data_IF_481561364184
#
_entry.id   IF_481561364184
#
_cell.length_a   1.000
_cell.length_b   1.000
_cell.length_c   1.000
_cell.angle_alpha   90.00
_cell.angle_beta   90.00
_cell.angle_gamma   90.00
#
_symmetry.space_group_name_H-M   'P 1'
#
loop_
_entity.id
_entity.type
_entity.pdbx_description
1 polymer ?
#
# COMPACT_ATOMS: atom_id res chain seq x y z
N UNK A 1 7.54 8.06 28.48
CA UNK A 1 7.58 8.15 27.12
C UNK A 1 5.65 7.33 26.95
N UNK A 2 5.09 8.23 26.66
CA UNK A 2 3.71 7.99 25.85
C UNK A 2 4.05 6.58 24.58
N UNK A 3 3.39 5.74 24.08
CA UNK A 3 3.42 5.09 23.08
C UNK A 3 3.79 3.74 23.28
N UNK A 4 4.39 3.33 21.74
CA UNK A 4 4.96 2.36 21.58
C UNK A 4 6.58 1.88 22.14
N UNK A 5 7.05 1.31 22.75
CA UNK A 5 8.98 1.41 23.03
C UNK A 5 9.74 0.24 21.75
N UNK A 6 10.83 0.80 21.99
CA UNK A 6 11.41 0.13 20.71
C UNK A 6 12.05 -1.62 21.56
N UNK A 7 11.37 -2.20 22.91
CA UNK A 7 11.84 -3.26 23.60
C UNK A 7 10.72 -3.62 22.67
N UNK A 8 9.34 -3.19 22.90
CA UNK A 8 8.18 -4.09 22.34
C UNK A 8 8.24 -3.69 21.01
N UNK A 9 8.77 -3.39 19.73
CA UNK A 9 8.52 -3.66 18.53
C UNK A 9 10.05 -4.90 18.60
N UNK A 10 11.25 -4.91 19.32
CA UNK A 10 12.05 -5.82 19.38
C UNK A 10 11.61 -7.21 19.73
N UNK A 11 10.18 -6.97 20.31
CA UNK A 11 9.60 -7.95 21.03
C UNK A 11 8.58 -8.86 19.94
N UNK A 12 7.89 -7.74 19.49
CA UNK A 12 7.10 -8.20 18.16
C UNK A 12 8.01 -8.96 16.91
N UNK A 13 8.91 -8.60 16.76
CA UNK A 13 9.90 -8.60 16.00
C UNK A 13 10.32 -10.24 16.29
N UNK A 14 10.56 -10.65 17.41
CA UNK A 14 11.27 -12.34 17.71
C UNK A 14 9.25 -12.90 17.58
N UNK A 15 8.10 -12.51 17.79
CA UNK A 15 7.08 -13.17 17.40
C UNK A 15 6.67 -13.71 16.23
N UNK A 16 6.90 -12.67 15.64
CA UNK A 16 6.90 -12.83 13.67
C UNK A 16 8.29 -13.62 13.44
N UNK A 17 9.46 -14.04 13.70
CA UNK A 17 10.51 -14.88 13.41
C UNK A 17 9.63 -16.17 13.50
N UNK A 18 8.85 -16.67 14.41
CA UNK A 18 8.76 -17.59 14.82
C UNK A 18 7.62 -17.83 13.56
N UNK A 19 6.61 -17.18 12.90
CA UNK A 19 5.92 -17.12 12.25
C UNK A 19 5.95 -16.48 10.80
N UNK A 20 4.74 -17.31 9.60
CA UNK A 20 5.99 -16.86 8.43
C UNK A 20 5.28 -15.86 7.21
N UNK A 21 4.54 -14.54 8.37
CA UNK A 21 3.33 -13.60 7.88
C UNK A 21 4.59 -12.30 7.36
N UNK A 22 5.33 -12.58 6.57
CA UNK A 22 6.77 -11.26 6.06
C UNK A 22 6.37 -10.12 6.24
N UNK A 23 4.89 -9.55 5.63
CA UNK A 23 4.64 -8.06 5.29
C UNK A 23 4.20 -7.67 6.55
N UNK A 24 3.74 -7.91 7.80
CA UNK A 24 4.14 -7.52 8.99
C UNK A 24 5.30 -6.54 9.30
N UNK A 25 6.53 -7.67 8.68
CA UNK A 25 8.06 -6.91 9.36
C UNK A 25 8.83 -6.24 8.69
N UNK A 26 7.85 -5.43 7.79
CA UNK A 26 8.14 -4.00 7.25
C UNK A 26 7.64 -3.32 7.90
N UNK A 27 6.48 -3.03 8.11
CA UNK A 27 5.97 -2.26 8.81
C UNK A 27 6.23 -1.86 10.69
N UNK A 28 7.05 -3.32 10.79
CA UNK A 28 7.64 -3.21 12.34
C UNK A 28 8.78 -2.69 11.92
N UNK A 29 9.58 -2.84 11.12
CA UNK A 29 10.87 -2.14 11.06
C UNK A 29 10.78 -0.88 10.60
N UNK A 30 9.65 -0.08 9.93
CA UNK A 30 9.46 0.98 10.03
C UNK A 30 8.87 2.01 11.31
N UNK A 31 8.45 0.68 12.15
CA UNK A 31 8.14 1.60 13.57
C UNK A 31 9.50 1.76 14.48
N UNK A 32 10.44 0.37 14.29
CA UNK A 32 11.60 0.74 14.77
C UNK A 32 12.82 2.23 14.23
N UNK A 33 12.65 2.29 13.01
CA UNK A 33 13.28 3.14 12.31
C UNK A 33 12.54 4.73 13.00
N UNK A 34 11.20 4.93 13.66
CA UNK A 34 11.03 5.96 14.00
C UNK A 34 11.08 6.13 15.62
N UNK A 35 11.68 5.45 16.04
CA UNK A 35 11.90 4.97 17.71
C UNK A 35 13.48 5.44 17.47
N UNK A 36 14.50 4.81 16.56
CA UNK A 36 15.77 4.67 16.39
C UNK A 36 16.11 4.95 15.56
N UNK A 37 16.84 6.42 14.59
CA UNK A 37 17.29 6.24 13.72
C UNK A 37 19.10 6.73 13.62
N UNK A 38 19.08 6.83 12.24
CA UNK A 38 20.89 7.25 11.90
C UNK A 38 21.14 5.71 12.12
N UNK A 39 22.84 6.05 12.51
CA UNK A 39 23.90 5.22 12.40
C UNK A 39 23.72 4.38 12.94
N UNK A 40 24.11 2.89 12.91
CA UNK A 40 23.93 1.72 13.83
C UNK A 40 22.03 1.42 14.37
N UNK A 41 21.22 2.06 13.94
CA UNK A 41 19.64 1.75 14.81
C UNK A 41 19.59 0.60 14.28
N UNK A 42 19.86 -0.13 13.30
CA UNK A 42 19.45 -1.69 12.67
C UNK A 42 20.43 -2.50 13.85
N UNK A 43 21.52 -2.13 13.87
CA UNK A 43 22.13 -3.03 14.73
C UNK A 43 21.58 -2.77 16.16
N UNK A 44 21.00 -2.00 16.80
CA UNK A 44 20.60 -1.70 18.15
C UNK A 44 19.31 -2.03 18.79
N UNK A 45 18.63 -2.42 16.98
CA UNK A 45 17.53 -3.14 16.88
C UNK A 45 17.70 -4.60 17.51
N UNK A 46 18.82 -4.92 16.66
CA UNK A 46 19.17 -6.68 15.98
C UNK A 46 20.06 -6.89 17.43
N UNK A 47 20.50 -6.46 18.28
CA UNK A 47 20.93 -6.73 19.20
C UNK A 47 19.83 -6.78 20.58
N UNK A 48 18.60 -6.18 20.11
CA UNK A 48 17.47 -6.53 21.13
C UNK A 48 16.60 -7.58 20.59
N UNK A 49 16.56 -8.11 19.79
CA UNK A 49 15.86 -8.73 18.73
C UNK A 49 16.97 -10.30 19.06
N UNK A 50 17.76 -9.98 18.74
CA UNK A 50 18.72 -11.47 18.92
C UNK A 50 19.90 -11.85 19.75
N UNK A 51 20.03 -10.95 20.54
CA UNK A 51 20.74 -10.61 21.73
C UNK A 51 22.14 -10.09 20.72
N UNK A 52 23.45 -10.03 21.71
CA UNK A 52 24.68 -9.01 21.79
C UNK A 52 25.71 -10.77 21.54
N UNK A 53 25.47 -11.88 22.04
CA UNK A 53 26.27 -12.75 21.81
C UNK A 53 27.07 -13.42 20.58
N UNK A 54 28.45 -13.72 20.76
CA UNK A 54 28.83 -14.48 19.68
C UNK A 54 28.27 -15.00 18.40
N UNK A 55 27.15 -16.06 19.06
CA UNK A 55 26.17 -16.95 18.31
C UNK A 55 24.72 -15.90 18.09
N UNK A 56 24.38 -14.77 18.24
CA UNK A 56 23.48 -14.20 17.52
C UNK A 56 23.83 -13.60 16.24
N UNK A 57 23.07 -14.13 15.53
CA UNK A 57 23.04 -13.87 14.04
C UNK A 57 21.66 -13.11 13.87
N UNK A 58 21.90 -12.50 13.02
CA UNK A 58 20.62 -11.78 12.20
C UNK A 58 19.85 -12.81 11.07
N UNK A 59 18.95 -13.20 11.03
CA UNK A 59 18.22 -13.81 10.50
C UNK A 59 17.78 -13.27 8.75
N UNK A 60 18.37 -14.34 7.55
CA UNK A 60 18.23 -13.31 6.42
C UNK A 60 16.76 -12.73 5.94
N UNK A 61 15.59 -13.19 7.17
CA UNK A 61 13.93 -12.27 6.95
C UNK A 61 14.23 -10.75 7.60
N UNK A 62 15.37 -11.32 8.67
CA UNK A 62 15.20 -9.74 9.64
C UNK A 62 16.39 -8.56 8.27
N UNK A 63 17.32 -8.98 8.13
CA UNK A 63 17.74 -8.31 6.78
C UNK A 63 17.12 -8.04 5.46
N UNK A 64 15.97 -8.90 4.79
CA UNK A 64 15.58 -8.66 3.83
C UNK A 64 14.30 -7.58 4.32
N UNK A 65 13.84 -7.97 5.28
CA UNK A 65 12.66 -6.92 5.91
C UNK A 65 12.95 -5.80 6.07
N UNK A 66 14.15 -5.29 6.53
CA UNK A 66 14.70 -3.92 7.05
C UNK A 66 15.52 -3.45 6.01
N UNK A 67 16.01 -4.29 5.00
CA UNK A 67 16.57 -3.59 3.65
C UNK A 67 15.46 -3.53 2.63
N UNK A 68 14.42 -3.95 3.08
CA UNK A 68 13.26 -3.37 2.20
C UNK A 68 12.66 -2.17 3.13
N UNK A 69 12.40 -1.78 4.40
CA UNK A 69 12.02 -0.97 5.07
C UNK A 69 12.45 0.50 4.84
N UNK A 70 13.79 0.49 4.37
CA UNK A 70 14.70 1.33 4.32
C UNK A 70 14.49 1.89 3.01
N UNK A 71 14.48 0.88 1.87
CA UNK A 71 14.68 1.81 0.50
C UNK A 71 12.91 2.52 0.86
N UNK A 72 11.60 1.96 1.85
CA UNK A 72 10.59 2.89 1.30
C UNK A 72 10.32 3.51 2.43
N UNK A 73 11.27 3.75 2.90
CA UNK A 73 10.44 4.46 4.51
C UNK A 73 9.98 5.86 4.38
N UNK A 74 10.95 6.52 2.82
CA UNK A 74 9.95 7.95 2.77
C UNK A 74 8.50 7.89 1.92
N UNK A 75 8.57 7.10 0.87
CA UNK A 75 7.13 6.78 -0.13
C UNK A 75 6.18 5.99 0.60
N UNK A 76 6.55 4.93 1.77
CA UNK A 76 5.36 3.96 2.58
C UNK A 76 5.26 4.31 3.61
N UNK A 77 5.94 5.09 3.98
CA UNK A 77 6.04 5.91 5.70
C UNK A 77 6.04 7.04 5.74
N UNK A 78 5.55 8.08 5.14
CA UNK A 78 5.67 9.76 5.38
C UNK A 78 6.18 10.34 6.47
N UNK A 79 6.41 11.38 6.26
CA UNK A 79 6.27 12.30 7.68
C UNK A 79 5.62 12.71 8.98
N UNK A 80 4.15 12.80 8.19
CA UNK A 80 3.13 12.67 8.61
C UNK A 80 2.83 11.28 9.39
N UNK A 81 2.54 10.15 8.75
CA UNK A 81 2.63 9.03 9.12
C UNK A 81 3.70 8.64 10.55
N UNK A 82 4.75 8.85 10.20
CA UNK A 82 5.76 8.77 10.93
C UNK A 82 5.69 9.36 12.53
N UNK A 83 4.91 10.52 12.18
CA UNK A 83 4.62 11.95 13.34
C UNK A 83 3.18 11.26 14.61
N UNK A 84 2.22 10.77 13.08
CA UNK A 84 1.44 9.94 14.17
C UNK A 84 1.47 8.83 14.91
N UNK A 85 2.15 7.99 14.84
CA UNK A 85 2.61 6.61 15.51
C UNK A 85 2.85 6.73 16.47
N UNK A 86 3.86 8.03 16.96
CA UNK A 86 5.10 8.05 18.22
C UNK A 86 3.99 7.40 19.08
N UNK A 87 3.28 8.37 19.09
CA UNK A 87 1.95 8.45 20.97
C UNK A 87 0.93 7.00 20.24
N UNK A 88 0.94 6.35 19.90
CA UNK A 88 0.21 5.45 19.75
C UNK A 88 0.44 4.07 20.59
N UNK A 89 -0.42 3.28 21.26
CA UNK A 89 0.05 2.09 21.55
C UNK A 89 0.62 0.70 20.66
N UNK A 90 1.19 -0.09 21.52
CA UNK A 90 2.31 -1.05 19.90
C UNK A 90 1.48 -1.57 19.20
N UNK A 91 0.30 -2.33 19.44
CA UNK A 91 -0.36 -2.93 18.48
C UNK A 91 -1.63 -2.22 17.69
N UNK A 92 -1.65 -0.74 18.21
CA UNK A 92 -2.31 0.35 17.02
C UNK A 92 -1.24 0.94 16.16
N UNK A 93 -0.15 1.20 16.40
CA UNK A 93 1.31 1.60 15.99
C UNK A 93 1.53 0.17 14.60
N UNK A 94 1.13 -0.86 15.02
CA UNK A 94 1.55 -1.80 13.79
C UNK A 94 0.30 -1.95 12.97
N UNK A 95 -0.88 -2.26 13.28
CA UNK A 95 -2.01 -2.10 12.34
C UNK A 95 -1.80 -0.88 11.38
N UNK A 96 -1.21 0.50 12.27
CA UNK A 96 -1.44 1.97 11.66
C UNK A 96 -0.32 1.76 10.20
N UNK A 97 1.04 0.95 10.74
CA UNK A 97 2.02 0.36 10.01
C UNK A 97 1.93 -0.62 8.80
N UNK A 98 1.08 -1.57 9.06
CA UNK A 98 0.35 -2.31 8.34
C UNK A 98 -0.30 -1.76 7.09
N UNK A 99 -1.26 -1.29 7.71
CA UNK A 99 -2.05 -0.17 6.61
C UNK A 99 -1.50 0.61 6.27
N UNK A 100 -0.16 1.69 6.40
CA UNK A 100 0.26 2.08 5.37
C UNK A 100 1.30 1.40 4.40
N UNK A 101 1.45 -0.05 4.53
CA UNK A 101 1.50 -0.93 3.77
C UNK A 101 1.59 -0.87 2.53
N UNK A 102 0.25 -1.64 3.14
CA UNK A 102 -1.24 -2.27 2.35
C UNK A 102 -1.44 -0.90 1.31
N UNK A 103 -1.86 0.22 1.81
CA UNK A 103 -2.02 1.41 0.76
C UNK A 103 -0.72 2.14 -0.24
N UNK A 104 0.61 1.84 0.48
CA UNK A 104 1.42 1.76 -0.69
C UNK A 104 1.72 1.15 -1.24
N UNK A 105 1.92 -0.13 -1.21
CA UNK A 105 1.60 -1.55 -2.35
C UNK A 105 0.35 -1.51 -3.18
N UNK A 106 -0.80 -0.55 -2.99
CA UNK A 106 -2.08 -0.32 -3.53
C UNK A 106 -1.68 0.74 -4.42
N UNK A 107 -0.95 1.76 -4.26
CA UNK A 107 -0.67 2.78 -4.96
C UNK A 107 0.48 2.17 -5.75
N UNK A 108 1.21 1.25 -5.68
CA UNK A 108 2.38 0.91 -6.39
C UNK A 108 1.68 -0.38 -6.90
N UNK A 109 0.43 -0.82 -7.17
CA UNK A 109 -0.22 -1.41 -8.24
C UNK A 109 0.51 -2.88 -7.79
N UNK A 110 1.03 -2.86 -6.92
CA UNK A 110 1.37 -4.48 -6.41
C UNK A 110 0.87 -5.43 -5.76
N UNK A 111 0.50 -6.13 -5.52
CA UNK A 111 0.13 -7.32 -4.61
C UNK A 111 0.83 -8.18 -3.76
N UNK A 112 2.00 -8.12 -4.34
CA UNK A 112 2.85 -9.15 -3.53
C UNK A 112 4.64 -8.42 -2.84
N UNK A 113 5.18 -9.11 -1.97
CA UNK A 113 6.01 -8.70 -1.41
C UNK A 113 7.66 -8.65 -2.31
N UNK A 114 7.63 -9.43 -3.43
CA UNK A 114 8.42 -9.35 -4.10
C UNK A 114 8.57 -8.14 -4.89
N UNK A 115 7.01 -7.77 -6.06
CA UNK A 115 7.35 -6.48 -6.59
C UNK A 115 7.60 -5.58 -6.08
N UNK A 116 6.69 -5.81 -4.59
CA UNK A 116 7.00 -4.24 -3.70
C UNK A 116 8.34 -4.17 -3.33
N UNK A 117 9.68 -5.32 -3.40
CA UNK A 117 10.80 -4.97 -3.20
C UNK A 117 11.55 -4.46 -4.00
N UNK A 118 10.97 -4.37 -5.05
CA UNK A 118 11.51 -3.61 -6.58
C UNK A 118 11.06 -2.30 -7.05
N UNK A 119 10.05 -2.04 -6.69
CA UNK A 119 9.15 -0.67 -6.82
C UNK A 119 8.74 -0.02 -5.77
N UNK A 120 9.30 -0.22 -4.97
CA UNK A 120 9.11 0.05 -2.98
C UNK A 120 10.04 2.05 -2.61
N UNK A 121 10.73 1.89 -3.99
CA UNK A 121 11.11 3.10 -3.76
C UNK A 121 10.80 4.44 -4.60
N UNK A 122 9.56 3.98 -5.46
CA UNK A 122 8.58 5.22 -5.76
C UNK A 122 7.23 5.38 -4.78
N UNK A 123 6.49 6.18 -4.85
CA UNK A 123 5.42 6.41 -4.23
C UNK A 123 4.16 6.13 -4.41
N UNK A 124 4.00 5.69 -6.52
CA UNK A 124 2.69 5.17 -6.50
C UNK A 124 2.95 4.47 -7.94
N UNK A 125 2.53 3.52 -8.81
CA UNK A 125 2.74 3.48 -10.61
C UNK A 125 2.77 4.24 -11.46
N UNK A 126 2.57 5.40 -10.89
CA UNK A 126 2.72 6.91 -12.39
C UNK A 126 4.06 7.14 -12.03
N UNK A 127 4.80 7.06 -10.59
CA UNK A 127 6.25 7.68 -10.68
C UNK A 127 7.39 7.08 -10.93
N UNK A 128 6.51 5.59 -11.27
CA UNK A 128 7.40 4.41 -12.37
C UNK A 128 8.28 5.53 -13.82
N UNK A 129 9.88 5.19 -13.51
CA UNK A 129 9.79 5.36 -14.96
C UNK A 129 9.29 4.34 -16.05
N UNK A 130 8.78 5.43 -17.29
CA UNK A 130 8.05 4.07 -17.81
C UNK A 130 8.25 2.83 -18.25
N UNK A 131 8.37 1.77 -17.73
CA UNK A 131 8.54 0.71 -18.55
C UNK A 131 8.54 0.29 -19.84
N UNK A 132 9.45 0.52 -20.88
CA UNK A 132 9.61 0.41 -22.18
C UNK A 132 9.77 -1.35 -22.41
N UNK A 133 8.08 -1.33 -23.06
CA UNK A 133 7.93 -3.09 -23.21
C UNK A 133 8.88 -3.29 -24.74
N UNK A 134 10.12 -3.73 -24.21
CA UNK A 134 10.76 -4.32 -24.91
C UNK A 134 10.02 -5.75 -25.47
N UNK A 135 9.42 -5.56 -26.31
CA UNK A 135 9.13 -7.46 -27.08
C UNK A 135 10.30 -7.77 -27.12
N UNK A 136 10.04 -9.73 -26.13
CA UNK A 136 11.15 -10.63 -25.99
C UNK A 136 11.43 -10.78 -27.04
N UNK A 137 13.01 -11.15 -27.21
CA UNK A 137 13.81 -11.83 -27.57
C UNK A 137 14.25 -12.73 -26.77
N UNK A 138 14.67 -14.14 -26.71
CA UNK A 138 15.65 -14.83 -25.98
C UNK A 138 16.59 -14.78 -26.35
N UNK A 139 17.69 -14.65 -25.79
CA UNK A 139 19.00 -15.41 -25.61
C UNK A 139 20.02 -14.31 -24.35
N UNK A 140 20.93 -15.45 -23.61
CA UNK A 140 21.77 -15.30 -23.01
C UNK A 140 23.18 -14.20 -22.84
N UNK A 141 23.61 -13.82 -21.73
CA UNK A 141 25.02 -12.91 -22.05
C UNK A 141 24.79 -11.64 -20.51
N UNK A 142 25.61 -11.84 -19.71
CA UNK A 142 26.18 -11.69 -18.50
C UNK A 142 27.27 -10.60 -18.89
N UNK A 143 27.69 -9.45 -18.79
CA UNK A 143 27.86 -8.13 -18.16
C UNK A 143 28.01 -7.51 -17.10
N UNK A 144 29.22 -6.86 -16.22
CA UNK A 144 28.77 -5.22 -15.53
C UNK A 144 28.53 -4.35 -15.87
N UNK A 145 28.87 -2.96 -15.39
CA UNK A 145 28.69 -1.50 -15.58
C UNK A 145 28.33 -1.17 -14.92
N UNK A 146 29.77 0.00 -14.17
CA UNK A 146 29.09 1.35 -13.64
C UNK A 146 28.57 3.15 -14.78
N UNK A 147 28.04 3.45 -14.05
CA UNK A 147 28.09 4.69 -14.54
C UNK A 147 27.31 6.27 -14.26
N UNK A 148 28.05 7.14 -13.77
CA UNK A 148 27.27 8.32 -13.56
C UNK A 148 26.72 8.90 -14.93
N UNK A 149 25.42 10.14 -14.30
CA UNK A 149 25.55 11.34 -15.56
C UNK A 149 24.76 12.24 -14.70
N UNK A 150 25.39 13.01 -14.75
CA UNK A 150 24.53 14.39 -14.02
C UNK A 150 23.33 15.30 -15.55
N UNK A 151 22.87 16.05 -15.19
CA UNK A 151 22.00 16.82 -15.74
C UNK A 151 20.71 17.89 -15.33
N UNK A 152 21.15 18.93 -15.55
CA UNK A 152 20.54 19.98 -15.07
C UNK A 152 19.79 20.15 -16.48
N UNK A 153 18.37 21.44 -16.38
CA UNK A 153 17.67 21.66 -17.07
C UNK A 153 16.22 22.47 -16.93
N UNK A 154 16.48 23.38 -16.68
CA UNK A 154 15.77 24.57 -16.90
C UNK A 154 14.88 24.51 -17.85
N UNK A 155 13.61 24.92 -17.50
CA UNK A 155 12.49 25.59 -18.64
C UNK A 155 11.42 26.15 -17.66
N UNK A 156 11.01 27.49 -18.20
CA UNK A 156 10.30 28.04 -17.92
C UNK A 156 8.76 28.05 -18.91
N UNK A 157 7.70 28.00 -18.70
CA UNK A 157 6.48 27.94 -19.50
C UNK A 157 5.11 28.30 -18.79
N UNK A 158 4.68 29.74 -19.12
CA UNK A 158 3.50 30.54 -18.92
C UNK A 158 2.42 30.05 -19.62
N UNK A 159 1.09 30.08 -19.33
CA UNK A 159 -0.25 29.34 -19.61
C UNK A 159 -1.32 29.96 -19.33
N UNK A 160 -1.81 30.87 -20.48
CA UNK A 160 -3.06 31.62 -20.49
C UNK A 160 -4.01 30.67 -20.20
N UNK A 161 -5.53 31.29 -20.20
CA UNK A 161 -6.55 30.78 -19.30
C UNK A 161 -7.71 31.10 -20.51
N UNK A 162 -7.27 29.79 -21.27
CA UNK A 162 -8.95 29.63 -22.18
C UNK A 162 -8.92 28.05 -22.61
N UNK A 163 -9.83 27.67 -21.69
CA UNK A 163 -10.55 25.75 -21.29
C UNK A 163 -10.61 25.32 -22.74
N UNK A 164 -9.76 24.97 -23.88
CA UNK A 164 -10.16 24.23 -25.11
C UNK A 164 -9.06 23.67 -25.82
N UNK A 165 -8.13 22.86 -25.45
CA UNK A 165 -6.47 22.54 -25.79
C UNK A 165 -6.64 20.74 -25.08
N UNK A 166 -6.34 20.30 -26.76
CA UNK A 166 -6.09 18.46 -26.22
C UNK A 166 -4.37 19.10 -25.64
N UNK A 167 -4.78 18.25 -24.54
CA UNK A 167 -3.31 18.45 -23.68
C UNK A 167 -2.87 17.65 -24.41
N UNK A 168 -1.24 18.03 -24.72
CA UNK A 168 -0.13 17.28 -25.42
C UNK A 168 0.81 17.00 -24.01
N UNK A 169 1.63 16.48 -24.03
CA UNK A 169 2.38 15.81 -23.24
C UNK A 169 2.85 16.29 -21.88
N UNK A 170 2.46 15.42 -20.58
CA UNK A 170 2.90 15.42 -19.30
C UNK A 170 2.53 16.43 -18.05
N UNK A 171 1.24 16.42 -18.84
CA UNK A 171 0.77 17.20 -17.33
C UNK A 171 0.28 16.37 -16.50
N UNK A 172 1.05 16.85 -14.99
CA UNK A 172 0.72 16.51 -13.96
C UNK A 172 -0.56 17.06 -13.10
N UNK A 173 -1.73 16.63 -13.48
CA UNK A 173 -3.45 16.86 -13.11
C UNK A 173 -3.01 16.59 -11.46
N UNK A 174 -2.50 16.14 -10.70
CA UNK A 174 -2.78 16.23 -9.66
C UNK A 174 -2.01 17.76 -8.85
N UNK A 175 -0.71 17.59 -9.36
CA UNK A 175 0.29 18.85 -8.64
C UNK A 175 -1.15 20.42 -9.74
N UNK A 176 -1.64 20.11 -10.68
CA UNK A 176 -2.44 20.89 -11.64
C UNK A 176 -3.31 21.19 -10.59
N UNK A 177 -4.43 20.21 -10.20
CA UNK A 177 -5.57 20.21 -9.42
C UNK A 177 -4.89 21.08 -7.59
N UNK A 178 -4.06 20.54 -7.12
CA UNK A 178 -3.46 21.51 -5.81
C UNK A 178 -2.86 22.91 -5.61
N UNK A 179 -2.67 23.04 -7.59
CA UNK A 179 -1.91 24.16 -7.67
C UNK A 179 -3.46 25.49 -7.97
N UNK A 180 -4.69 24.79 -8.53
CA UNK A 180 -5.38 25.28 -8.87
C UNK A 180 -6.89 25.44 -7.72
N UNK A 181 -6.48 24.31 -6.68
CA UNK A 181 -6.79 24.75 -5.49
C UNK A 181 -6.41 26.08 -4.27
N UNK A 182 -5.13 25.83 -4.61
CA UNK A 182 -4.30 26.87 -3.71
C UNK A 182 -4.81 28.43 -4.13
N UNK A 183 -5.02 28.09 -5.38
CA UNK A 183 -5.57 29.93 -5.67
C UNK A 183 -7.28 30.05 -5.66
N UNK A 184 -7.58 29.00 -5.14
CA UNK A 184 -10.00 29.46 -4.50
C UNK A 184 -9.30 30.32 -3.28
N UNK A 185 -10.72 30.90 -3.73
CA UNK A 185 -11.24 31.50 -2.04
C UNK A 185 -11.53 30.59 -1.27
N UNK A 186 -11.71 31.40 -0.47
CA UNK A 186 -12.09 30.56 1.10
C UNK A 186 -13.61 29.34 0.79
N UNK A 187 -14.76 30.54 0.14
CA UNK A 187 -15.97 30.16 -0.24
C UNK A 187 -16.17 29.15 -1.41
N UNK A 188 -15.06 29.63 -2.28
CA UNK A 188 -14.92 28.14 -3.45
C UNK A 188 -14.45 26.97 -3.00
N UNK A 189 -13.72 27.04 -1.94
CA UNK A 189 -13.00 25.85 -1.58
C UNK A 189 -13.56 25.20 -0.31
N UNK A 190 -14.76 25.80 0.04
CA UNK A 190 -15.75 24.97 1.03
C UNK A 190 -16.65 24.87 -0.03
N UNK A 191 -17.23 25.08 -1.45
CA UNK A 191 -18.14 24.42 -1.89
C UNK A 191 -17.80 23.25 -2.99
N UNK A 192 -16.06 23.59 -2.99
CA UNK A 192 -15.26 22.25 -3.85
C UNK A 192 -15.99 21.06 -2.94
N UNK A 193 -15.33 21.49 -1.55
CA UNK A 193 -14.95 20.62 -0.59
C UNK A 193 -16.79 19.85 -0.52
N UNK A 194 -17.70 20.52 -0.20
CA UNK A 194 -19.18 20.07 0.05
C UNK A 194 -19.22 19.38 -0.91
N UNK A 195 -19.18 19.55 -2.87
CA UNK A 195 -19.54 19.12 -3.75
C UNK A 195 -18.23 17.50 -3.72
N UNK A 196 -17.15 17.45 -3.36
CA UNK A 196 -16.40 16.37 -3.06
C UNK A 196 -17.05 15.06 -2.08
N UNK A 197 -17.50 15.61 -0.99
CA UNK A 197 -17.69 14.91 -0.10
C UNK A 197 -19.29 14.23 -0.10
N UNK A 198 -19.86 15.30 -1.04
CA UNK A 198 -21.55 14.55 -1.63
C UNK A 198 -21.14 13.25 -2.45
N UNK A 199 -20.37 13.22 -3.35
CA UNK A 199 -19.68 12.61 -3.90
C UNK A 199 -18.67 11.08 -3.59
N UNK A 200 -18.06 11.01 -2.29
CA UNK A 200 -17.28 10.86 -1.46
C UNK A 200 -18.21 9.58 -0.80
N UNK A 201 -19.32 10.15 -0.64
CA UNK A 201 -20.67 9.29 0.65
C UNK A 201 -20.87 8.68 -1.01
N UNK A 202 -21.82 8.99 -1.93
CA UNK A 202 -22.42 8.43 -3.17
C UNK A 202 -21.60 7.16 -3.65
N UNK A 203 -20.41 7.02 -3.90
CA UNK A 203 -19.74 6.30 -3.60
C UNK A 203 -19.37 5.47 -2.83
N UNK A 204 -19.31 5.22 -1.79
CA UNK A 204 -19.38 4.93 -0.32
C UNK A 204 -20.83 4.14 0.06
N UNK A 205 -21.68 4.54 -0.38
CA UNK A 205 -22.72 4.01 -0.54
C UNK A 205 -22.89 2.93 -1.34
N UNK A 206 -22.54 3.06 -3.05
CA UNK A 206 -22.43 2.11 -3.70
C UNK A 206 -21.85 0.43 -3.80
N UNK A 207 -20.88 0.77 -2.86
CA UNK A 207 -19.63 -0.28 -2.36
C UNK A 207 -20.39 -1.15 -1.16
N UNK A 208 -21.32 -0.22 -0.70
CA UNK A 208 -22.15 -0.80 0.86
C UNK A 208 -23.24 -1.28 -0.01
N UNK A 209 -23.28 -1.26 -1.01
CA UNK A 209 -24.66 -1.55 -1.57
C UNK A 209 -24.12 -2.70 -2.65
N UNK A 210 -23.20 -2.79 -3.34
CA UNK A 210 -22.93 -4.04 -4.08
C UNK A 210 -22.02 -4.96 -2.61
N UNK A 211 -21.30 -4.67 -1.60
CA UNK A 211 -21.25 -5.91 -1.02
C UNK A 211 -22.05 -6.11 -0.04
N UNK A 212 -23.34 -5.59 0.59
CA UNK A 212 -24.77 -6.34 0.76
C UNK A 212 -25.51 -7.16 -0.21
N UNK A 213 -25.38 -6.79 -1.26
CA UNK A 213 -25.81 -7.86 -3.08
C UNK A 213 -24.68 -9.15 -2.96
N UNK A 214 -22.94 -8.80 -2.49
CA UNK A 214 -22.51 -9.98 -2.29
C UNK A 214 -22.76 -10.99 -1.63
N UNK A 215 -22.97 -10.75 -0.26
CA UNK A 215 -23.29 -11.31 1.10
C UNK A 215 -24.86 -12.19 0.81
N UNK A 216 -25.61 -11.38 0.10
CA UNK A 216 -27.07 -11.80 -0.03
C UNK A 216 -26.99 -12.72 -1.23
N UNK A 217 -26.21 -13.29 -1.79
CA UNK A 217 -26.03 -14.30 -2.50
C UNK A 217 -26.06 -15.86 -1.30
N UNK A 218 -26.75 -16.65 -0.78
CA UNK A 218 -27.25 -17.38 -0.19
C UNK A 218 -25.90 -18.53 -1.12
N UNK A 219 -25.34 -19.06 -0.13
CA UNK A 219 -24.01 -20.47 -0.73
C UNK A 219 -25.48 -21.18 -1.49
N UNK A 220 -25.20 -21.30 -2.77
CA UNK A 220 -25.75 -22.30 -3.54
C UNK A 220 -25.13 -23.61 -3.28
N UNK A 221 -25.96 -24.55 -2.43
CA UNK A 221 -25.82 -25.71 -1.92
C UNK A 221 -26.26 -26.86 -3.27
N UNK A 222 -25.76 -27.40 -4.04
CA UNK A 222 -26.20 -28.55 -4.74
C UNK A 222 -26.95 -29.24 -4.57
N UNK A 223 -27.07 -29.62 -3.00
CA UNK A 223 -28.05 -30.93 -2.77
C UNK A 223 -29.44 -30.19 -1.98
N UNK A 224 -29.48 -29.19 -1.69
CA UNK A 224 -30.50 -28.43 -0.99
C UNK A 224 -31.42 -27.93 -2.15
N UNK A 225 -31.01 -27.66 -3.89
CA UNK A 225 -32.06 -27.37 -5.03
C UNK A 225 -31.94 -28.43 -5.63
N UNK A 226 -31.25 -29.57 -5.28
CA UNK A 226 -31.39 -31.05 -5.63
C UNK A 226 -32.41 -31.30 -5.03
N UNK A 227 -32.93 -31.36 -3.83
CA UNK A 227 -34.18 -31.69 -3.08
C UNK A 227 -34.89 -31.21 -3.56
N UNK A 228 -35.10 -29.70 -3.39
CA UNK A 228 -36.08 -29.02 -3.84
C UNK A 228 -36.88 -29.15 -5.40
N UNK A 229 -35.82 -29.10 -6.38
CA UNK A 229 -36.06 -29.78 -7.49
C UNK A 229 -37.02 -30.88 -7.82
N UNK A 230 -36.31 -31.94 -6.65
CA UNK A 230 -37.00 -33.08 -7.01
C UNK A 230 -38.60 -32.59 -5.97
N UNK A 231 -38.90 -32.32 -5.53
CA UNK A 231 -40.00 -32.14 -4.45
C UNK A 231 -41.27 -31.64 -5.49
N UNK A 232 -40.43 -30.14 -6.36
CA UNK A 232 -41.52 -29.39 -6.77
C UNK A 232 -41.81 -30.63 -8.26
N UNK A 233 -40.93 -31.87 -8.74
CA UNK A 233 -41.49 -32.42 -9.74
C UNK A 233 -42.20 -33.67 -9.42
N UNK A 234 -42.47 -33.95 -8.11
CA UNK A 234 -43.27 -34.95 -7.28
C UNK A 234 -43.85 -34.70 -7.25
N UNK A 235 -44.21 -33.30 -6.08
CA UNK A 235 -45.68 -32.28 -6.68
C UNK A 235 -46.67 -32.30 -7.99
N UNK A 236 -45.84 -31.71 -9.16
CA UNK A 236 -46.10 -31.64 -10.60
C UNK A 236 -46.77 -33.15 -10.93
N UNK A 237 -46.02 -34.10 -10.72
CA UNK A 237 -46.58 -35.43 -10.99
C UNK A 237 -47.85 -35.96 -10.72
N UNK A 238 -48.16 -35.62 -8.87
CA UNK A 238 -49.38 -35.66 -8.36
C UNK A 238 -50.66 -34.91 -8.76
N UNK A 239 -49.76 -33.70 -9.22
CA UNK A 239 -51.29 -32.57 -9.79
C UNK A 239 -51.24 -33.23 -11.31
N UNK A 240 -50.55 -33.76 -12.03
CA UNK A 240 -51.06 -34.33 -12.98
C UNK A 240 -51.96 -35.88 -13.43
N UNK A 241 -51.60 -36.45 -11.99
CA UNK A 241 -52.67 -37.47 -11.56
C UNK A 241 -53.63 -37.47 -10.94
N UNK A 242 -54.22 -36.40 -10.93
CA UNK A 242 -55.37 -36.16 -10.06
C UNK A 242 -56.26 -35.49 -11.16
#
# INVERSE_FOLDING_TARGET
MSGYTLAGVAGRIRDLENKTNGAYYVGVCWLAMCRDSGKGAKKRLADKVFGTGKEARETSTFRNAWRIAEKAFAEGFPMANRKAVVELALDEAIDFAVKSLEAHKTALGVSNMKDYEENCKYASAEDKPAEVKEVEPAAEGNAEGEGNAEGEGNAEGDVDADGKGNAEDGVDVVANVKTAIASLTLAQAMEIAGWLAEHINAAQAAIEAANAKAEGKAEFDPAAELVKAKAEGDAKRVALAA
#
